data_IF_612316913717
#
_entry.id   IF_612316913717
#
_cell.length_a   1.000
_cell.length_b   1.000
_cell.length_c   1.000
_cell.angle_alpha   90.00
_cell.angle_beta   90.00
_cell.angle_gamma   90.00
#
_symmetry.space_group_name_H-M   'P 1'
#
loop_
_entity.id
_entity.type
_entity.pdbx_description
1 polymer ?
#
# COMPACT_ATOMS: atom_id res chain seq x y z
N UNK A 1 -38.01 -37.35 -48.18
CA UNK A 1 -37.60 -37.73 -47.18
C UNK A 1 -38.05 -36.27 -45.99
N UNK A 2 -38.34 -36.64 -44.65
CA UNK A 2 -39.28 -36.10 -43.98
C UNK A 2 -37.80 -35.80 -42.57
N UNK A 3 -37.79 -34.54 -42.12
CA UNK A 3 -36.87 -33.94 -41.32
C UNK A 3 -36.72 -34.61 -40.08
N UNK A 4 -35.84 -35.04 -39.21
CA UNK A 4 -36.04 -35.70 -37.92
C UNK A 4 -36.73 -34.76 -36.71
N UNK A 5 -37.88 -35.22 -36.12
CA UNK A 5 -38.28 -34.82 -34.90
C UNK A 5 -37.39 -34.85 -34.19
N UNK A 6 -36.39 -33.46 -33.29
CA UNK A 6 -36.67 -33.52 -32.15
C UNK A 6 -36.88 -33.74 -30.90
N UNK A 7 -37.49 -35.17 -30.27
CA UNK A 7 -37.60 -35.30 -28.83
C UNK A 7 -37.11 -34.29 -27.92
N UNK A 8 -37.57 -33.21 -27.39
CA UNK A 8 -37.64 -32.91 -25.87
C UNK A 8 -37.93 -33.16 -25.01
N UNK A 9 -37.03 -34.28 -24.45
CA UNK A 9 -37.54 -34.48 -23.13
C UNK A 9 -37.74 -33.37 -21.75
N UNK A 10 -39.01 -33.75 -21.27
CA UNK A 10 -39.33 -32.94 -20.37
C UNK A 10 -38.55 -32.96 -19.64
N UNK A 11 -38.34 -31.29 -19.28
CA UNK A 11 -37.14 -31.22 -18.29
C UNK A 11 -37.27 -31.71 -17.06
N UNK A 12 -36.41 -32.62 -16.29
CA UNK A 12 -36.87 -33.10 -14.91
C UNK A 12 -36.80 -31.71 -13.72
N UNK A 13 -37.69 -31.77 -12.91
CA UNK A 13 -38.23 -30.97 -12.37
C UNK A 13 -37.62 -31.31 -10.98
N UNK A 14 -36.48 -31.43 -11.05
CA UNK A 14 -35.55 -31.58 -9.57
C UNK A 14 -36.22 -30.75 -8.86
N UNK A 15 -37.07 -31.20 -7.80
CA UNK A 15 -36.92 -30.25 -6.57
C UNK A 15 -35.81 -30.68 -5.77
N UNK A 16 -34.89 -29.34 -5.64
CA UNK A 16 -33.46 -29.01 -5.38
C UNK A 16 -34.41 -28.55 -3.81
N UNK A 17 -34.18 -29.72 -2.90
CA UNK A 17 -34.15 -29.11 -1.33
C UNK A 17 -33.37 -27.43 -1.23
N UNK A 18 -34.00 -26.67 -0.24
CA UNK A 18 -33.51 -25.66 -0.10
C UNK A 18 -31.81 -26.10 0.54
N UNK A 19 -30.86 -25.47 -0.29
CA UNK A 19 -29.35 -25.98 0.08
C UNK A 19 -29.62 -24.01 0.65
N UNK A 20 -29.67 -23.82 2.39
CA UNK A 20 -28.98 -23.56 3.31
C UNK A 20 -27.51 -22.43 2.41
N UNK A 21 -27.77 -22.00 1.63
CA UNK A 21 -26.72 -20.84 1.14
C UNK A 21 -25.75 -20.14 2.39
N UNK A 22 -24.76 -20.73 2.87
CA UNK A 22 -23.67 -20.15 3.26
C UNK A 22 -23.17 -18.82 2.86
N UNK A 23 -22.92 -17.97 2.76
CA UNK A 23 -22.61 -17.05 2.39
C UNK A 23 -20.95 -16.67 2.69
N UNK A 24 -20.60 -17.24 3.66
CA UNK A 24 -18.90 -17.29 4.01
C UNK A 24 -18.89 -18.34 3.19
N UNK A 25 -19.26 -19.41 2.80
CA UNK A 25 -18.44 -20.62 1.75
C UNK A 25 -17.23 -19.81 0.91
N UNK A 26 -15.56 -20.07 1.27
CA UNK A 26 -15.07 -19.49 0.21
C UNK A 26 -14.74 -18.28 1.05
N UNK A 27 -14.71 -17.83 1.44
CA UNK A 27 -14.60 -16.06 2.14
C UNK A 27 -13.05 -16.65 2.11
N UNK A 28 -12.44 -17.40 3.34
CA UNK A 28 -10.99 -17.31 2.99
C UNK A 28 -10.54 -17.52 1.51
N UNK A 29 -10.68 -18.18 1.14
CA UNK A 29 -10.25 -18.05 -0.81
C UNK A 29 -10.29 -16.83 -1.51
N UNK A 30 -11.59 -16.34 -1.11
CA UNK A 30 -11.72 -14.44 -2.10
C UNK A 30 -11.05 -13.75 -1.16
N UNK A 31 -10.44 -13.59 -0.08
CA UNK A 31 -10.01 -12.51 0.85
C UNK A 31 -8.80 -12.34 1.34
N UNK A 32 -8.58 -13.85 1.42
CA UNK A 32 -6.87 -14.37 2.11
C UNK A 32 -5.93 -14.87 0.67
N UNK A 33 -6.21 -15.49 -0.16
CA UNK A 33 -5.34 -15.46 -1.26
C UNK A 33 -5.85 -14.21 -2.74
N UNK A 34 -6.40 -13.52 -2.40
CA UNK A 34 -6.51 -12.18 -3.03
C UNK A 34 -5.23 -11.60 -2.40
N UNK A 35 -4.22 -11.55 -3.69
CA UNK A 35 -3.09 -10.15 -3.50
C UNK A 35 -3.17 -9.07 -2.51
N UNK A 36 -4.25 -8.02 -3.57
CA UNK A 36 -4.61 -7.16 -2.93
C UNK A 36 -5.66 -6.83 -1.91
N UNK A 37 -6.61 -7.89 -1.85
CA UNK A 37 -7.31 -8.07 -0.46
C UNK A 37 -6.72 -8.50 0.93
N UNK A 38 -5.33 -9.49 0.65
CA UNK A 38 -4.60 -9.99 1.84
C UNK A 38 -3.78 -8.73 2.51
N UNK A 39 -3.31 -7.67 1.33
CA UNK A 39 -2.33 -6.61 1.99
C UNK A 39 -3.31 -5.48 2.42
N UNK A 40 -4.36 -5.30 2.39
CA UNK A 40 -5.12 -4.67 3.08
C UNK A 40 -5.21 -4.70 4.42
N UNK A 41 -5.92 -6.29 4.06
CA UNK A 41 -6.53 -6.78 5.79
C UNK A 41 -5.30 -6.93 6.56
N UNK A 42 -3.94 -7.39 5.84
CA UNK A 42 -2.65 -7.84 6.31
C UNK A 42 -2.31 -6.27 7.79
N UNK A 43 -2.06 -4.83 6.28
CA UNK A 43 -2.10 -3.87 7.22
C UNK A 43 -3.15 -3.41 8.48
N UNK A 44 -4.60 -3.56 8.23
CA UNK A 44 -5.54 -3.51 8.74
C UNK A 44 -5.92 -4.41 9.58
N UNK A 45 -4.88 -5.50 9.58
CA UNK A 45 -4.96 -6.44 11.41
C UNK A 45 -3.71 -5.93 12.09
N UNK A 46 -2.83 -5.75 11.35
CA UNK A 46 -1.16 -5.49 11.84
C UNK A 46 -2.04 -4.00 13.17
N UNK A 47 -2.58 -2.46 12.14
CA UNK A 47 -2.94 -1.75 12.71
C UNK A 47 -3.72 -1.89 14.02
N UNK A 48 -4.55 -3.11 14.14
CA UNK A 48 -5.28 -3.10 15.10
C UNK A 48 -4.60 -3.75 16.27
N UNK A 49 -4.16 -5.19 16.05
CA UNK A 49 -3.07 -5.54 16.83
C UNK A 49 -2.05 -4.11 17.73
N UNK A 50 -1.18 -3.84 16.63
CA UNK A 50 -0.24 -2.69 17.22
C UNK A 50 -1.19 -1.57 18.12
N UNK A 51 -2.37 -0.81 17.52
CA UNK A 51 -3.24 -0.21 18.33
C UNK A 51 -3.35 -0.57 20.00
N UNK A 52 -3.65 -1.81 19.96
CA UNK A 52 -4.25 -2.56 21.64
C UNK A 52 -2.89 -2.68 22.04
N UNK A 53 -1.90 -3.09 21.27
CA UNK A 53 -0.52 -3.27 22.42
C UNK A 53 -0.23 -1.27 22.50
N UNK A 54 -0.39 -0.56 21.88
CA UNK A 54 0.36 1.29 22.36
C UNK A 54 -0.76 1.51 23.00
N UNK A 55 -1.79 1.08 23.56
CA UNK A 55 -2.81 1.40 24.34
C UNK A 55 -2.90 0.84 25.65
N UNK A 56 -2.61 -0.11 25.42
CA UNK A 56 -2.16 -1.00 26.70
C UNK A 56 -0.75 -0.25 27.43
N UNK A 57 0.10 0.46 27.09
CA UNK A 57 1.55 1.31 27.16
C UNK A 57 1.31 3.01 27.62
N UNK A 58 -0.36 3.11 27.69
CA UNK A 58 -0.67 4.63 27.67
C UNK A 58 -0.56 5.21 26.32
N UNK A 59 -0.17 5.07 25.51
CA UNK A 59 0.00 5.74 24.40
C UNK A 59 -1.25 5.93 23.39
N UNK A 60 -2.09 6.65 24.02
CA UNK A 60 -3.68 7.03 23.12
C UNK A 60 -3.06 7.60 22.10
N UNK A 61 -2.20 8.24 21.61
CA UNK A 61 -2.32 9.01 20.49
C UNK A 61 -1.83 8.37 19.34
N UNK A 62 -1.09 7.58 19.60
CA UNK A 62 -0.33 6.07 18.94
C UNK A 62 -1.81 5.14 18.53
N UNK A 63 -2.21 4.41 19.90
CA UNK A 63 -3.63 3.83 19.53
C UNK A 63 -4.49 4.11 19.00
N UNK A 64 -4.75 5.31 18.71
CA UNK A 64 -5.70 6.06 17.73
C UNK A 64 -5.50 6.14 16.48
N UNK A 65 -4.32 6.95 15.86
CA UNK A 65 -3.54 6.13 15.08
C UNK A 65 -3.86 5.21 14.10
N UNK A 66 -3.36 4.03 15.28
CA UNK A 66 -2.92 2.76 14.47
C UNK A 66 -4.54 1.96 14.25
N UNK A 67 -5.73 2.62 15.19
CA UNK A 67 -6.57 1.96 15.32
C UNK A 67 -7.66 2.79 13.97
N UNK A 68 -7.34 3.69 13.75
CA UNK A 68 -8.00 4.54 12.47
C UNK A 68 -7.22 3.83 11.09
N UNK A 69 -5.56 3.71 11.04
CA UNK A 69 -5.56 2.61 9.87
C UNK A 69 -5.85 1.85 9.80
N UNK A 70 -6.46 0.62 11.09
CA UNK A 70 -6.93 -0.67 10.67
C UNK A 70 -8.41 -0.68 9.71
N UNK A 71 -9.00 0.63 10.30
CA UNK A 71 -10.29 0.78 9.65
C UNK A 71 -10.20 0.70 8.22
N UNK A 72 -9.24 1.71 7.88
CA UNK A 72 -8.92 2.13 6.72
C UNK A 72 -8.93 1.20 5.81
N UNK A 73 -7.79 0.81 5.98
CA UNK A 73 -6.75 -0.29 5.67
C UNK A 73 -7.78 -1.35 5.26
N UNK A 74 -8.91 -2.08 6.28
CA UNK A 74 -9.53 -3.36 6.22
C UNK A 74 -10.88 -2.65 4.90
N UNK A 75 -11.53 -1.33 4.77
CA UNK A 75 -12.21 -0.50 4.10
C UNK A 75 -12.00 -0.55 2.65
N UNK A 76 -10.08 -0.19 2.27
CA UNK A 76 -10.07 -0.24 1.25
C UNK A 76 -9.53 -1.39 0.56
N UNK A 77 -9.31 -3.13 1.59
CA UNK A 77 -9.63 -4.43 1.11
C UNK A 77 -11.09 -4.67 0.78
N UNK A 78 -12.19 -3.94 1.33
CA UNK A 78 -13.31 -4.35 0.62
C UNK A 78 -13.57 -3.18 -0.65
N UNK A 79 -13.09 -1.67 -1.07
CA UNK A 79 -13.17 -1.14 -1.90
C UNK A 79 -12.67 -2.47 -3.69
N UNK A 80 -11.27 -3.09 -2.88
CA UNK A 80 -10.62 -3.86 -4.14
C UNK A 80 -11.56 -4.72 -4.05
N UNK A 81 -12.67 -6.07 -3.11
CA UNK A 81 -12.98 -6.72 -3.89
C UNK A 81 -14.12 -6.46 -4.24
N UNK A 82 -14.90 -4.96 -4.22
CA UNK A 82 -15.84 -4.40 -5.03
C UNK A 82 -15.66 -4.27 -6.54
N UNK A 83 -14.37 -3.39 -6.76
CA UNK A 83 -13.80 -3.56 -8.21
C UNK A 83 -13.55 -4.72 -9.04
N UNK A 84 -13.22 -5.96 -8.45
CA UNK A 84 -12.82 -7.35 -8.38
C UNK A 84 -14.25 -7.62 -9.03
N UNK A 85 -14.97 -7.31 -8.29
CA UNK A 85 -16.40 -7.70 -8.89
C UNK A 85 -17.21 -6.63 -10.11
N UNK A 86 -16.51 -5.51 -10.30
CA UNK A 86 -16.67 -5.27 -11.40
C UNK A 86 -15.90 -5.42 -12.63
N UNK A 87 -14.72 -5.61 -12.06
CA UNK A 87 -14.15 -6.33 -13.33
C UNK A 87 -14.36 -7.79 -14.05
N UNK A 88 -14.72 -8.25 -13.16
CA UNK A 88 -15.19 -10.32 -13.90
C UNK A 88 -16.61 -9.94 -14.31
N UNK A 89 -16.59 -10.57 -15.47
CA UNK A 89 -18.02 -10.37 -16.09
C UNK A 89 -18.65 -12.07 -15.68
N UNK A 90 -18.05 -13.17 -15.29
CA UNK A 90 -18.19 -14.07 -14.84
C UNK A 90 -19.42 -13.83 -13.21
N UNK A 91 -18.63 -12.36 -12.56
CA UNK A 91 -19.71 -12.32 -11.36
C UNK A 91 -21.39 -12.01 -11.29
N UNK A 92 -21.43 -12.23 -13.43
CA UNK A 92 -23.29 -11.38 -13.60
C UNK A 92 -23.27 -12.89 -13.70
N UNK A 93 -23.18 -13.82 -13.64
CA UNK A 93 -23.55 -15.31 -14.41
C UNK A 93 -23.82 -16.64 -13.32
N UNK A 94 -22.60 -16.12 -12.21
CA UNK A 94 -22.49 -17.04 -10.67
C UNK A 94 -23.64 -16.55 -10.07
N UNK A 95 -24.86 -17.10 -10.05
CA UNK A 95 -26.02 -17.13 -8.77
C UNK A 95 -25.35 -17.09 -7.56
N UNK A 96 -25.88 -15.27 -6.85
CA UNK A 96 -25.82 -15.28 -5.37
C UNK A 96 -24.37 -14.69 -5.16
N UNK A 97 -23.34 -15.03 -6.48
CA UNK A 97 -21.91 -14.91 -5.76
C UNK A 97 -21.62 -13.01 -5.54
N UNK A 98 -22.34 -12.06 -5.47
CA UNK A 98 -22.60 -10.42 -6.06
C UNK A 98 -22.93 -10.39 -4.45
N UNK A 99 -23.63 -11.26 -4.08
CA UNK A 99 -24.27 -11.20 -2.62
C UNK A 99 -23.93 -11.91 -1.10
N UNK A 100 -23.05 -12.76 -1.59
CA UNK A 100 -21.74 -13.11 -0.95
C UNK A 100 -20.75 -12.38 -0.69
N UNK A 101 -20.37 -11.63 -1.86
CA UNK A 101 -19.04 -10.38 -1.45
C UNK A 101 -20.07 -9.60 -0.65
N UNK A 102 -21.20 -9.08 -0.74
CA UNK A 102 -21.59 -8.04 -0.13
C UNK A 102 -21.82 -7.94 1.61
N UNK A 103 -22.72 -9.38 1.44
CA UNK A 103 -22.67 -9.71 3.30
C UNK A 103 -21.29 -9.33 3.44
N UNK A 104 -20.02 -10.49 3.01
CA UNK A 104 -18.55 -10.53 3.32
C UNK A 104 -18.29 -9.26 3.78
N UNK A 105 -18.23 -8.31 2.63
CA UNK A 105 -17.60 -7.08 3.12
C UNK A 105 -18.32 -5.86 3.91
N UNK A 106 -20.22 -6.37 4.38
CA UNK A 106 -20.55 -5.13 5.69
C UNK A 106 -19.70 -6.40 6.82
N UNK A 107 -19.83 -7.43 6.88
CA UNK A 107 -19.34 -8.35 8.11
C UNK A 107 -17.58 -7.84 8.14
N UNK A 108 -16.72 -7.58 7.18
CA UNK A 108 -15.27 -7.02 7.44
C UNK A 108 -15.73 -5.71 8.29
N UNK A 109 -16.10 -4.89 7.46
CA UNK A 109 -16.61 -3.18 7.71
C UNK A 109 -16.64 -3.73 9.37
N UNK A 110 -17.95 -3.77 9.53
CA UNK A 110 -18.38 -3.74 11.20
C UNK A 110 -17.62 -4.54 12.36
N UNK A 111 -17.11 -5.60 11.79
CA UNK A 111 -16.16 -6.32 12.96
C UNK A 111 -14.90 -5.77 13.00
N UNK A 112 -14.72 -5.20 12.16
CA UNK A 112 -13.11 -4.28 12.16
C UNK A 112 -13.32 -2.94 13.04
N UNK A 113 -14.46 -2.70 12.67
CA UNK A 113 -14.59 -1.41 13.08
C UNK A 113 -15.63 -1.56 14.83
N UNK A 114 -16.27 -2.81 15.10
CA UNK A 114 -16.70 -3.06 16.43
C UNK A 114 -15.56 -3.65 17.28
N UNK A 115 -14.55 -4.00 17.02
CA UNK A 115 -13.06 -4.62 17.66
C UNK A 115 -12.58 -3.24 17.63
N UNK A 116 -12.62 -2.19 17.15
CA UNK A 116 -11.65 -1.03 17.47
C UNK A 116 -12.41 -0.16 18.47
N UNK A 117 -13.72 0.20 18.41
CA UNK A 117 -14.34 0.62 19.14
C UNK A 117 -14.89 -0.20 20.79
N UNK A 118 -14.67 -1.71 20.73
CA UNK A 118 -14.40 -2.24 21.83
C UNK A 118 -13.28 -2.04 22.88
N UNK A 119 -12.59 -2.18 21.89
CA UNK A 119 -10.46 -1.83 22.16
C UNK A 119 -10.90 -0.54 22.79
N UNK A 120 -11.23 0.64 22.32
CA UNK A 120 -11.60 2.21 22.87
C UNK A 120 -12.17 1.73 24.02
N UNK A 121 -13.27 1.32 24.37
CA UNK A 121 -14.01 0.95 25.38
C UNK A 121 -13.31 0.64 26.99
N UNK A 122 -12.88 -0.94 26.33
CA UNK A 122 -12.09 -1.66 27.37
C UNK A 122 -10.71 -0.86 28.01
N UNK A 123 -10.57 0.05 27.25
CA UNK A 123 -9.22 0.69 27.19
C UNK A 123 -9.06 1.84 28.06
N UNK A 124 -10.30 2.53 28.38
CA UNK A 124 -10.77 3.66 28.55
C UNK A 124 -10.44 4.75 27.81
N UNK A 125 -10.29 4.67 26.39
CA UNK A 125 -9.81 5.56 25.60
C UNK A 125 -11.26 6.35 24.70
N UNK A 126 -11.89 6.76 25.42
CA UNK A 126 -13.59 7.38 25.38
C UNK A 126 -13.30 8.50 24.26
N UNK A 127 -12.75 9.48 23.85
CA UNK A 127 -12.03 10.89 22.79
C UNK A 127 -11.87 10.31 21.80
N UNK A 128 -11.34 8.53 21.28
CA UNK A 128 -10.54 8.67 20.42
C UNK A 128 -11.76 8.13 19.44
N UNK A 129 -13.26 7.66 20.31
CA UNK A 129 -14.00 7.45 19.50
C UNK A 129 -14.65 8.18 18.15
N UNK A 130 -14.32 9.38 18.60
CA UNK A 130 -14.80 10.50 17.56
C UNK A 130 -13.70 10.47 16.26
N UNK A 131 -12.58 10.02 16.62
CA UNK A 131 -11.72 9.61 15.37
C UNK A 131 -11.82 8.47 14.34
N UNK A 132 -12.41 7.45 15.35
CA UNK A 132 -12.87 6.03 14.79
C UNK A 132 -13.74 6.24 13.48
N UNK A 133 -14.68 7.24 14.20
CA UNK A 133 -16.00 7.21 13.25
C UNK A 133 -15.95 8.24 12.13
N UNK A 134 -14.84 9.33 11.72
CA UNK A 134 -14.57 9.92 11.31
C UNK A 134 -14.03 9.47 10.00
N UNK A 135 -12.79 8.31 10.64
CA UNK A 135 -11.49 6.96 10.23
C UNK A 135 -12.98 6.19 8.58
N UNK A 136 -13.79 5.92 9.56
CA UNK A 136 -15.10 5.39 8.82
C UNK A 136 -15.84 5.87 8.11
N UNK A 137 -16.23 7.36 8.26
CA UNK A 137 -16.67 7.93 7.18
C UNK A 137 -15.65 8.45 6.01
N UNK A 138 -14.66 8.77 5.90
CA UNK A 138 -13.39 8.99 5.21
C UNK A 138 -13.31 7.76 4.48
N UNK A 139 -13.31 6.48 4.87
CA UNK A 139 -13.17 5.30 4.39
C UNK A 139 -14.60 5.05 3.46
N UNK A 140 -15.87 5.48 3.70
CA UNK A 140 -17.03 5.36 3.36
C UNK A 140 -17.38 6.22 1.95
N UNK A 141 -16.46 7.36 2.06
CA UNK A 141 -16.31 8.27 0.91
C UNK A 141 -15.75 7.60 -0.14
N UNK A 142 -14.35 7.23 0.55
CA UNK A 142 -13.31 6.56 -0.47
C UNK A 142 -14.20 5.75 -1.20
N UNK A 143 -14.79 4.34 -0.33
CA UNK A 143 -15.21 3.29 -0.73
C UNK A 143 -16.90 3.75 -2.55
N UNK A 144 -17.42 4.50 -1.91
CA UNK A 144 -18.42 5.61 -2.63
C UNK A 144 -17.83 5.88 -3.74
N UNK A 145 -16.64 7.18 -3.64
CA UNK A 145 -16.12 7.18 -4.97
C UNK A 145 -15.64 6.34 -5.79
N UNK A 146 -14.70 5.01 -5.42
CA UNK A 146 -14.50 4.01 -6.04
C UNK A 146 -15.75 3.34 -7.21
N UNK A 147 -16.81 3.06 -6.53
CA UNK A 147 -18.17 2.70 -7.05
C UNK A 147 -18.50 3.65 -7.95
N UNK A 148 -18.29 4.72 -8.23
CA UNK A 148 -18.95 5.87 -9.10
C UNK A 148 -17.87 5.91 -10.32
N UNK A 149 -16.39 5.68 -9.71
CA UNK A 149 -15.62 5.64 -11.05
C UNK A 149 -14.27 4.73 -10.23
N UNK A 150 -14.15 3.88 -11.07
CA UNK A 150 -12.79 3.15 -10.61
C UNK A 150 -11.50 3.60 -10.26
N UNK A 151 -11.40 4.23 -11.39
CA UNK A 151 -10.25 4.92 -11.20
C UNK A 151 -9.41 5.78 -10.00
N UNK A 152 -10.72 6.19 -8.90
CA UNK A 152 -10.27 6.51 -7.24
C UNK A 152 -9.88 5.91 -6.90
N UNK A 153 -9.62 4.53 -7.03
CA UNK A 153 -9.03 3.71 -6.63
C UNK A 153 -7.09 3.72 -6.26
N UNK A 154 -6.63 4.17 -7.81
CA UNK A 154 -6.00 5.11 -7.20
C UNK A 154 -5.21 6.08 -6.50
N UNK A 155 -6.53 6.55 -5.64
CA UNK A 155 -6.17 7.63 -4.74
C UNK A 155 -6.26 6.97 -3.72
N UNK A 156 -6.03 5.79 -3.30
CA UNK A 156 -6.14 5.00 -2.39
C UNK A 156 -4.61 5.84 -1.31
N UNK A 157 -3.46 5.87 -2.22
CA UNK A 157 -2.38 6.63 -1.48
C UNK A 157 -2.89 7.82 -0.69
N UNK A 158 -3.61 8.81 -1.14
CA UNK A 158 -4.12 10.31 -0.49
C UNK A 158 -4.82 9.76 0.94
N UNK A 159 -5.67 8.73 0.85
CA UNK A 159 -6.19 7.85 1.80
C UNK A 159 -5.36 7.69 2.72
N UNK A 160 -4.43 7.19 2.39
CA UNK A 160 -3.39 6.54 3.60
C UNK A 160 -2.79 8.01 4.41
N UNK A 161 -2.35 8.89 3.16
CA UNK A 161 -1.42 10.19 3.41
C UNK A 161 -2.29 10.82 4.46
N UNK A 162 -3.97 10.51 4.55
CA UNK A 162 -4.25 11.79 5.21
C UNK A 162 -5.09 10.75 6.87
N UNK A 163 -4.33 9.75 6.65
CA UNK A 163 -4.25 8.63 7.94
C UNK A 163 -3.84 9.73 9.10
N UNK A 164 -2.74 9.81 9.12
CA UNK A 164 -2.14 11.04 10.24
C UNK A 164 -2.55 11.92 10.45
N UNK A 165 -3.58 12.61 9.73
CA UNK A 165 -4.54 13.68 9.62
C UNK A 165 -5.66 14.25 10.67
N UNK A 166 -6.08 12.65 10.44
CA UNK A 166 -7.79 12.35 11.35
C UNK A 166 -7.89 12.84 12.71
N UNK A 167 -6.94 12.85 13.31
CA UNK A 167 -7.09 13.33 14.87
C UNK A 167 -7.24 15.13 14.42
N UNK A 168 -6.53 15.81 13.58
CA UNK A 168 -6.45 17.17 13.60
C UNK A 168 -7.81 17.51 12.92
N UNK A 169 -8.51 16.43 11.53
CA UNK A 169 -9.82 16.78 11.31
C UNK A 169 -10.57 16.79 12.18
N UNK A 170 -10.70 15.63 12.80
CA UNK A 170 -11.74 15.67 14.23
C UNK A 170 -11.83 16.80 15.16
N UNK A 171 -11.11 17.76 15.37
CA UNK A 171 -11.02 18.53 16.25
C UNK A 171 -11.88 19.58 16.06
N UNK A 172 -12.41 19.29 14.43
CA UNK A 172 -12.70 20.73 13.53
C UNK A 172 -14.02 20.29 13.52
N UNK A 173 -14.18 18.83 13.59
CA UNK A 173 -15.53 18.25 12.95
C UNK A 173 -16.08 17.72 14.00
N UNK A 174 -17.51 18.38 14.44
CA UNK A 174 -18.70 17.26 15.29
C UNK A 174 -18.73 15.87 15.04
N UNK A 175 -19.13 15.38 16.06
CA UNK A 175 -19.06 14.31 15.89
C UNK A 175 -20.75 13.30 15.45
N UNK A 176 -22.10 14.42 15.56
CA UNK A 176 -23.12 14.44 15.03
C UNK A 176 -22.93 14.41 13.77
N UNK A 177 -21.96 15.55 12.88
CA UNK A 177 -21.91 15.74 11.69
C UNK A 177 -21.71 14.28 10.68
N UNK A 178 -20.54 13.79 11.46
CA UNK A 178 -19.79 12.26 11.41
C UNK A 178 -20.82 11.66 11.01
N UNK A 179 -21.50 10.94 12.25
CA UNK A 179 -23.14 9.99 12.13
C UNK A 179 -23.66 10.62 10.91
N UNK A 180 -24.09 11.48 10.56
CA UNK A 180 -25.10 12.13 9.27
C UNK A 180 -24.30 11.45 7.84
N UNK A 181 -23.26 12.33 7.85
CA UNK A 181 -22.09 11.78 7.17
C UNK A 181 -22.27 9.96 6.91
N UNK A 182 -22.58 9.11 7.30
CA UNK A 182 -21.70 7.89 7.62
C UNK A 182 -23.06 6.87 6.86
N UNK A 183 -24.39 8.00 7.82
CA UNK A 183 -25.81 7.07 7.18
C UNK A 183 -25.74 7.59 5.90
N UNK A 184 -25.91 8.38 5.27
CA UNK A 184 -25.84 8.78 3.51
C UNK A 184 -25.00 8.21 2.88
N UNK A 185 -23.39 7.90 3.16
CA UNK A 185 -22.51 7.48 2.55
C UNK A 185 -23.12 5.81 2.41
N UNK A 186 -23.13 5.51 3.51
CA UNK A 186 -23.90 3.43 3.47
C UNK A 186 -24.91 3.52 2.57
N UNK A 187 -26.14 4.40 2.50
CA UNK A 187 -27.18 4.51 1.84
C UNK A 187 -26.91 4.32 -0.16
N UNK A 188 -26.34 5.59 0.15
CA UNK A 188 -25.31 5.24 -1.55
C UNK A 188 -24.52 4.97 -1.84
N UNK A 189 -23.83 3.94 -1.27
CA UNK A 189 -23.36 2.87 -1.25
C UNK A 189 -24.04 1.82 -1.88
N UNK A 190 -25.08 1.12 -0.37
CA UNK A 190 -26.35 0.26 -1.03
C UNK A 190 -26.74 0.62 -2.26
N UNK A 191 -27.17 1.53 -2.51
CA UNK A 191 -28.14 2.22 -4.15
C UNK A 191 -26.83 2.16 -4.99
N UNK A 192 -25.50 1.94 -4.68
CA UNK A 192 -24.86 1.71 -6.30
C UNK A 192 -24.63 -0.21 -6.32
N UNK A 193 -24.26 -0.78 -4.62
CA UNK A 193 -24.16 -2.05 -5.22
C UNK A 193 -25.28 -2.71 -5.61
N UNK A 194 -26.92 -2.32 -5.55
CA UNK A 194 -27.70 -3.23 -5.77
C UNK A 194 -27.65 -3.05 -7.40
N UNK A 195 -27.30 -2.60 -8.81
CA UNK A 195 -26.91 -2.22 -9.60
C UNK A 195 -25.87 -2.63 -10.07
N UNK A 196 -24.72 -3.42 -9.64
CA UNK A 196 -23.45 -2.71 -9.96
C UNK A 196 -22.72 -3.70 -11.31
N UNK A 197 -22.62 -2.48 -12.00
CA UNK A 197 -22.58 -3.62 -13.68
C UNK A 197 -21.42 -4.25 -14.24
N UNK A 198 -20.84 -4.60 -14.78
CA UNK A 198 -19.62 -5.06 -15.05
C UNK A 198 -19.16 -3.62 -16.27
N UNK A 199 -18.01 -3.36 -15.89
CA UNK A 199 -17.04 -2.38 -16.32
C UNK A 199 -15.38 -2.89 -16.93
N UNK A 200 -15.10 -2.59 -18.31
CA UNK A 200 -14.01 -2.69 -18.38
C UNK A 200 -12.76 -2.19 -17.70
N UNK A 201 -13.08 -0.86 -17.97
CA UNK A 201 -12.24 -0.02 -16.59
C UNK A 201 -11.70 -0.42 -15.43
N UNK A 202 -12.87 -1.29 -14.80
CA UNK A 202 -12.29 -1.87 -13.28
C UNK A 202 -11.56 -3.22 -13.85
N UNK A 203 -11.82 -3.24 -14.72
CA UNK A 203 -10.41 -4.84 -14.98
C UNK A 203 -9.16 -4.05 -15.17
N UNK A 204 -9.43 -2.80 -16.22
CA UNK A 204 -7.84 -2.43 -16.22
C UNK A 204 -7.26 -1.62 -14.75
N UNK A 205 -8.23 -1.18 -14.14
CA UNK A 205 -7.45 -0.92 -12.64
C UNK A 205 -7.27 -2.38 -11.79
N UNK A 206 -7.87 -3.27 -11.81
CA UNK A 206 -7.84 -4.60 -11.25
C UNK A 206 -6.68 -5.03 -11.63
N UNK A 207 -5.92 -5.44 -12.93
CA UNK A 207 -4.91 -6.23 -13.58
C UNK A 207 -3.80 -4.69 -13.28
N UNK A 208 -3.96 -3.59 -13.50
CA UNK A 208 -2.61 -2.73 -13.33
C UNK A 208 -2.63 -2.50 -11.47
N UNK A 209 -3.55 -2.91 -11.01
CA UNK A 209 -3.32 -2.50 -9.25
C UNK A 209 -2.90 -3.55 -8.96
N UNK A 210 -2.94 -4.45 -9.08
CA UNK A 210 -1.95 -5.67 -9.04
C UNK A 210 -0.45 -5.47 -9.27
N UNK A 211 -0.20 -5.19 -10.85
CA UNK A 211 1.01 -5.29 -11.28
C UNK A 211 2.09 -4.08 -10.71
N UNK A 212 1.36 -2.49 -10.44
CA UNK A 212 1.88 -1.81 -10.11
C UNK A 212 1.94 -1.67 -8.09
N UNK A 213 1.02 -2.04 -7.44
CA UNK A 213 0.92 -1.48 -5.95
C UNK A 213 0.48 -0.43 -6.19
N UNK A 214 -0.85 -0.31 -6.34
CA UNK A 214 -2.09 0.67 -6.26
C UNK A 214 -1.69 1.56 -6.50
N UNK A 215 -0.69 2.61 -7.06
CA UNK A 215 -0.47 3.95 -7.38
C UNK A 215 -1.30 4.33 -8.58
N UNK A 216 -1.89 5.85 -8.19
CA UNK A 216 -2.13 6.85 -9.38
C UNK A 216 -0.78 7.36 -9.96
N UNK A 217 -0.79 7.41 -11.10
CA UNK A 217 0.20 8.44 -12.39
C UNK A 217 -0.37 9.29 -12.81
N UNK A 218 0.18 10.47 -13.07
CA UNK A 218 -0.22 11.37 -13.91
C UNK A 218 0.32 10.83 -15.38
N UNK A 219 -0.01 11.30 -16.76
CA UNK A 219 0.40 10.64 -17.84
C UNK A 219 1.65 11.82 -18.38
N UNK A 220 2.68 11.80 -17.71
CA UNK A 220 3.71 12.55 -17.98
C UNK A 220 4.52 12.27 -19.29
N UNK A 221 4.62 10.98 -19.89
CA UNK A 221 5.09 9.94 -20.79
C UNK A 221 6.12 10.75 -21.60
N UNK A 222 5.67 12.27 -22.23
CA UNK A 222 6.33 12.71 -23.02
C UNK A 222 7.54 13.58 -22.75
N UNK A 223 8.03 13.89 -21.55
CA UNK A 223 8.98 14.84 -20.91
C UNK A 223 9.84 14.25 -21.32
N UNK A 224 11.04 15.03 -22.16
CA UNK A 224 12.49 14.62 -22.41
C UNK A 224 13.29 13.96 -21.23
N UNK A 225 13.11 14.69 -20.02
CA UNK A 225 14.01 14.55 -18.57
C UNK A 225 13.30 13.43 -18.47
N UNK A 226 11.97 12.91 -17.97
CA UNK A 226 11.96 11.47 -17.89
C UNK A 226 12.24 10.47 -18.83
N UNK A 227 12.27 10.34 -19.93
CA UNK A 227 13.06 9.50 -20.68
C UNK A 227 14.47 9.36 -20.30
N UNK A 228 15.00 10.25 -19.85
CA UNK A 228 16.84 10.14 -19.35
C UNK A 228 16.66 9.35 -18.37
N UNK A 229 16.21 9.55 -17.47
CA UNK A 229 15.83 9.46 -15.76
C UNK A 229 15.62 7.58 -15.92
N UNK A 230 14.56 7.37 -16.95
CA UNK A 230 14.06 5.82 -17.29
C UNK A 230 15.40 4.90 -17.76
N UNK A 231 16.00 5.69 -18.74
CA UNK A 231 17.17 5.18 -18.95
C UNK A 231 18.51 5.03 -18.20
N UNK A 232 18.43 5.77 -17.25
CA UNK A 232 19.34 5.74 -16.13
C UNK A 232 18.92 4.47 -15.33
N UNK A 233 17.37 4.49 -14.53
CA UNK A 233 17.09 3.57 -14.02
C UNK A 233 17.12 1.98 -14.65
N UNK A 234 17.57 1.65 -15.93
CA UNK A 234 17.32 0.39 -16.56
C UNK A 234 18.37 -0.36 -16.25
N UNK A 235 17.84 -1.54 -16.00
CA UNK A 235 16.99 -2.32 -16.15
C UNK A 235 15.74 -2.38 -15.15
N UNK A 236 16.26 -1.77 -13.79
CA UNK A 236 15.39 -1.62 -12.64
C UNK A 236 14.00 -0.95 -12.72
N UNK A 237 13.89 -0.19 -13.85
CA UNK A 237 12.39 0.34 -14.30
C UNK A 237 12.06 -0.25 -15.09
N UNK A 238 12.06 -1.61 -15.66
CA UNK A 238 11.45 -2.36 -16.61
C UNK A 238 10.25 -2.78 -15.94
N UNK A 239 10.89 -3.48 -14.95
CA UNK A 239 9.15 -4.03 -13.87
C UNK A 239 8.19 -3.23 -13.69
N UNK A 240 8.68 -1.67 -13.10
CA UNK A 240 7.55 -1.07 -12.80
C UNK A 240 7.11 -0.31 -14.09
N UNK A 241 8.02 -0.11 -14.65
CA UNK A 241 8.28 1.22 -16.20
C UNK A 241 7.70 2.68 -15.28
N UNK A 242 7.49 3.75 -15.97
CA UNK A 242 7.42 4.74 -15.75
C UNK A 242 6.56 5.20 -14.46
N UNK A 243 6.18 4.52 -13.70
CA UNK A 243 5.89 4.94 -11.96
C UNK A 243 6.64 5.33 -11.51
N UNK A 244 8.24 4.32 -11.31
CA UNK A 244 9.05 4.54 -10.41
C UNK A 244 9.34 5.78 -10.50
N UNK A 245 9.91 6.23 -11.86
CA UNK A 245 10.54 7.41 -12.30
C UNK A 245 9.58 8.98 -11.91
N UNK A 246 8.12 8.63 -12.03
CA UNK A 246 7.09 9.84 -11.47
C UNK A 246 7.03 9.81 -10.00
N UNK A 247 7.03 8.58 -9.45
CA UNK A 247 6.87 8.35 -7.98
C UNK A 247 7.97 9.45 -7.56
N UNK A 248 8.98 8.74 -7.88
CA UNK A 248 10.64 9.93 -7.25
C UNK A 248 10.77 10.97 -7.54
N UNK A 249 9.96 11.50 -8.20
CA UNK A 249 10.10 12.97 -8.84
C UNK A 249 8.67 13.72 -7.86
N UNK A 250 7.52 12.96 -7.26
CA UNK A 250 6.37 13.49 -7.01
C UNK A 250 6.59 13.05 -5.47
N UNK A 251 6.73 12.52 -4.92
CA UNK A 251 6.52 12.00 -3.86
C UNK A 251 8.16 13.50 -3.19
N UNK A 252 9.20 13.45 -3.44
CA UNK A 252 9.33 14.68 -3.05
C UNK A 252 8.92 16.38 -3.35
N UNK A 253 8.37 15.90 -3.99
CA UNK A 253 7.94 17.37 -4.46
C UNK A 253 6.83 17.81 -3.66
N UNK A 254 5.60 16.61 -3.05
CA UNK A 254 4.17 16.99 -2.44
C UNK A 254 4.94 16.86 -0.71
N UNK A 255 6.29 16.24 -0.58
CA UNK A 255 7.07 16.03 0.46
C UNK A 255 6.77 17.86 1.01
N UNK A 256 8.22 18.56 -0.40
CA UNK A 256 8.60 19.74 -0.15
C UNK A 256 7.41 20.90 -0.13
N UNK A 257 5.96 20.54 -0.74
CA UNK A 257 5.10 21.48 -0.69
C UNK A 257 4.55 21.24 0.54
N UNK A 258 4.41 20.04 1.30
CA UNK A 258 3.37 20.12 2.57
C UNK A 258 4.66 20.49 3.40
N UNK A 259 5.85 20.52 3.27
CA UNK A 259 7.05 21.31 4.40
C UNK A 259 6.49 22.82 4.12
N UNK A 260 6.48 23.44 2.78
CA UNK A 260 6.41 24.87 2.94
C UNK A 260 4.99 25.14 3.32
N UNK A 261 4.05 24.57 3.12
CA UNK A 261 2.54 24.85 4.00
C UNK A 261 3.01 24.29 5.88
N UNK A 262 3.65 23.78 6.47
CA UNK A 262 3.72 23.15 7.57
C UNK A 262 4.13 24.37 8.04
N UNK A 263 5.15 25.12 7.68
CA UNK A 263 5.90 26.42 7.80
C UNK A 263 5.29 27.76 7.87
N UNK A 264 4.69 27.88 7.03
CA UNK A 264 3.68 28.93 6.82
C UNK A 264 2.68 28.98 7.78
N UNK A 265 1.57 27.43 7.86
CA UNK A 265 0.51 28.05 9.01
C UNK A 265 1.10 27.18 10.48
N UNK A 266 2.29 27.11 10.94
CA UNK A 266 3.08 26.47 12.32
C UNK A 266 2.50 25.48 12.55
N UNK A 267 2.36 24.18 12.09
CA UNK A 267 1.57 22.90 11.92
C UNK A 267 2.98 22.19 11.83
N UNK A 268 3.10 21.33 12.79
CA UNK A 268 4.04 20.38 12.84
C UNK A 268 3.74 18.67 12.11
N UNK A 269 4.01 19.37 10.63
CA UNK A 269 3.72 18.13 10.02
C UNK A 269 5.40 17.36 9.99
N UNK A 270 5.07 15.64 9.89
CA UNK A 270 5.93 14.65 10.18
C UNK A 270 6.47 14.43 8.14
N UNK A 271 6.84 15.65 7.97
CA UNK A 271 6.75 15.19 6.10
C UNK A 271 8.07 14.34 5.64
N UNK A 272 9.44 14.74 6.51
CA UNK A 272 10.54 13.87 6.29
C UNK A 272 10.33 12.43 6.99
N UNK A 273 9.79 12.15 7.74
CA UNK A 273 9.20 10.35 8.35
C UNK A 273 8.50 10.03 6.86
N UNK A 274 7.28 10.52 6.36
CA UNK A 274 6.59 10.15 5.48
C UNK A 274 7.34 10.39 4.08
N UNK A 275 8.54 10.82 3.61
CA UNK A 275 9.78 11.15 2.68
C UNK A 275 10.31 9.30 2.80
N UNK A 276 10.76 9.38 4.21
CA UNK A 276 11.66 7.86 4.46
C UNK A 276 10.80 6.66 3.93
N UNK A 277 9.48 7.11 4.79
CA UNK A 277 9.03 5.66 4.46
C UNK A 277 8.23 5.20 2.55
N UNK A 278 8.27 6.14 2.50
CA UNK A 278 7.77 6.04 0.85
C UNK A 278 8.78 6.02 -0.03
N UNK A 279 10.27 5.81 0.44
CA UNK A 279 11.31 6.07 -0.14
C UNK A 279 11.96 4.36 -0.42
N UNK A 280 11.42 3.71 1.09
CA UNK A 280 11.38 2.20 1.19
C UNK A 280 10.64 1.78 0.52
N UNK A 281 8.91 2.15 0.82
CA UNK A 281 7.85 1.40 -0.25
C UNK A 281 8.50 1.54 -1.55
N UNK A 282 8.68 2.23 -2.48
CA UNK A 282 9.20 2.66 -3.35
C UNK A 282 10.41 1.63 -3.85
N UNK A 283 11.44 1.15 -2.93
CA UNK A 283 12.33 0.46 -3.31
C UNK A 283 11.62 -1.43 -3.38
N UNK A 284 10.35 -1.27 -2.27
CA UNK A 284 9.54 -2.77 -2.26
C UNK A 284 8.80 -2.90 -3.68
N UNK A 285 8.47 -2.18 -3.95
CA UNK A 285 7.41 -2.18 -5.50
C UNK A 285 8.28 -2.56 -6.69
N UNK A 286 9.86 -2.23 -6.61
CA UNK A 286 10.37 -3.11 -7.75
C UNK A 286 10.30 -4.20 -7.55
N UNK A 287 10.32 -4.99 -6.68
CA UNK A 287 10.45 -6.27 -6.37
C UNK A 287 8.70 -7.26 -6.62
N UNK A 288 8.25 -6.47 -6.00
CA UNK A 288 6.30 -6.39 -6.10
C UNK A 288 6.40 -6.31 -7.52
N UNK A 289 6.45 -5.93 -8.30
CA UNK A 289 6.19 -5.53 -10.00
C UNK A 289 7.13 -6.78 -10.53
N UNK A 290 8.42 -6.84 -10.12
CA UNK A 290 9.30 -8.12 -10.64
C UNK A 290 9.03 -8.95 -10.40
N UNK A 291 8.40 -9.93 -9.16
CA UNK A 291 7.83 -11.30 -9.02
C UNK A 291 6.54 -11.50 -9.62
N UNK A 292 5.18 -10.38 -9.85
CA UNK A 292 4.20 -10.45 -10.34
C UNK A 292 4.59 -10.43 -12.25
N UNK A 293 5.52 -10.18 -12.99
CA UNK A 293 5.46 -9.72 -14.29
C UNK A 293 6.56 -11.40 -14.27
N UNK A 294 6.33 -12.72 -13.87
CA UNK A 294 7.98 -13.32 -14.10
C UNK A 294 8.17 -12.90 -15.75
N UNK A 295 7.46 -13.53 -16.78
CA UNK A 295 7.57 -13.06 -18.35
C UNK A 295 8.49 -11.75 -18.76
N UNK A 296 8.08 -10.75 -18.04
CA UNK A 296 8.91 -9.74 -18.89
C UNK A 296 10.65 -10.08 -18.20
N UNK A 297 10.98 -10.98 -17.53
CA UNK A 297 12.37 -11.22 -17.09
C UNK A 297 12.77 -11.86 -18.28
N UNK A 298 12.36 -12.93 -18.94
CA UNK A 298 12.67 -13.53 -20.43
C UNK A 298 12.45 -12.60 -21.22
N UNK A 299 11.55 -11.77 -21.25
CA UNK A 299 11.83 -10.18 -22.72
C UNK A 299 12.75 -9.79 -22.41
N UNK A 300 12.79 -9.30 -21.00
CA UNK A 300 14.65 -8.63 -20.64
C UNK A 300 15.78 -9.29 -21.19
N UNK A 301 15.84 -10.36 -21.24
CA UNK A 301 16.75 -11.23 -20.99
C UNK A 301 16.78 -11.38 -22.84
N UNK A 302 15.68 -11.51 -23.56
CA UNK A 302 16.32 -11.17 -25.39
C UNK A 302 16.26 -9.93 -25.82
N UNK A 303 16.10 -8.80 -24.93
CA UNK A 303 16.95 -8.05 -25.69
C UNK A 303 18.48 -7.73 -25.91
N UNK A 304 18.79 -6.97 -26.97
CA UNK A 304 19.95 -7.13 -27.64
C UNK A 304 20.95 -5.96 -26.71
N UNK A 305 20.67 -6.30 -25.17
CA UNK A 305 21.64 -5.35 -24.44
C UNK A 305 22.44 -5.81 -22.75
N UNK A 306 22.30 -7.05 -23.22
CA UNK A 306 22.88 -8.13 -21.95
C UNK A 306 23.59 -9.14 -22.48
N UNK A 307 24.93 -9.64 -21.89
CA UNK A 307 25.64 -10.88 -22.32
C UNK A 307 25.26 -12.12 -21.24
N UNK A 308 23.91 -11.99 -21.71
CA UNK A 308 23.11 -13.32 -20.92
C UNK A 308 22.79 -13.14 -19.66
N UNK A 309 22.56 -13.97 -18.75
CA UNK A 309 22.09 -14.07 -17.86
C UNK A 309 23.17 -13.37 -16.47
N UNK A 310 23.55 -13.70 -16.88
CA UNK A 310 24.86 -12.92 -15.55
C UNK A 310 25.20 -11.74 -16.17
N UNK A 311 25.31 -10.78 -17.39
CA UNK A 311 24.97 -9.64 -17.45
C UNK A 311 24.21 -8.66 -17.13
N UNK A 312 22.85 -9.30 -17.48
CA UNK A 312 21.86 -9.03 -16.86
C UNK A 312 21.59 -9.16 -15.28
N UNK A 313 21.79 -9.88 -14.33
CA UNK A 313 22.14 -9.74 -12.89
C UNK A 313 22.83 -8.45 -12.36
N UNK A 314 24.08 -8.56 -13.67
CA UNK A 314 24.94 -7.60 -13.04
C UNK A 314 24.54 -5.83 -13.33
N UNK A 315 23.90 -6.15 -14.70
CA UNK A 315 23.08 -4.49 -14.97
C UNK A 315 22.02 -4.57 -13.67
N UNK A 316 21.08 -5.41 -13.34
CA UNK A 316 20.06 -5.13 -12.60
C UNK A 316 20.48 -5.33 -11.21
N UNK A 317 21.09 -5.16 -10.69
CA UNK A 317 22.40 -4.83 -9.32
C UNK A 317 22.66 -3.47 -9.47
N UNK A 318 23.29 -3.04 -10.58
CA UNK A 318 23.78 -1.85 -10.91
C UNK A 318 22.78 -0.86 -10.54
N UNK A 319 21.48 -0.98 -11.42
CA UNK A 319 20.22 -0.07 -11.54
C UNK A 319 20.00 0.03 -9.78
N UNK A 320 19.80 -1.42 -9.41
CA UNK A 320 19.33 -1.22 -7.92
C UNK A 320 20.33 0.05 -7.57
N UNK A 321 21.49 -0.75 -7.53
CA UNK A 321 22.39 0.80 -6.38
C UNK A 321 22.13 2.30 -6.98
N UNK A 322 22.04 2.50 -8.11
CA UNK A 322 21.59 3.41 -8.69
C UNK A 322 20.59 4.79 -8.22
N UNK A 323 19.05 3.31 -8.07
CA UNK A 323 17.61 3.66 -7.18
C UNK A 323 18.55 3.90 -5.87
N UNK A 324 18.67 3.61 -5.04
CA UNK A 324 19.41 3.00 -3.95
C UNK A 324 19.77 4.95 -3.81
N UNK A 325 21.06 5.13 -4.61
CA UNK A 325 21.84 6.48 -4.25
C UNK A 325 21.01 7.65 -4.48
N UNK A 326 19.91 7.34 -5.59
CA UNK A 326 18.71 8.36 -6.27
C UNK A 326 17.81 8.90 -4.79
N UNK A 327 17.63 7.77 -4.28
CA UNK A 327 16.64 7.77 -3.23
C UNK A 327 16.98 8.71 -1.98
N UNK A 328 18.34 8.14 -1.84
CA UNK A 328 19.09 8.77 -0.34
C UNK A 328 19.51 9.90 -0.95
N UNK A 329 20.07 10.33 -2.10
CA UNK A 329 20.16 11.85 -2.40
C UNK A 329 18.93 12.77 -2.55
N UNK A 330 17.93 12.45 -2.53
CA UNK A 330 16.32 12.98 -2.90
C UNK A 330 16.12 12.99 -1.00
N UNK A 331 16.18 12.08 -0.30
CA UNK A 331 16.09 12.12 0.80
C UNK A 331 16.70 13.55 2.04
N UNK A 332 18.42 13.44 1.47
CA UNK A 332 19.44 14.23 1.74
C UNK A 332 19.09 15.64 1.25
N UNK A 333 18.63 15.98 0.13
CA UNK A 333 18.45 17.22 -0.29
C UNK A 333 16.90 17.69 0.16
N UNK A 334 16.26 17.30 0.18
CA UNK A 334 14.45 17.44 0.83
C UNK A 334 15.09 17.59 2.69
N UNK A 335 15.81 16.66 3.45
CA UNK A 335 16.11 17.25 4.72
C UNK A 335 16.76 18.63 4.69
N UNK A 336 17.88 18.69 4.21
CA UNK A 336 18.52 20.08 4.09
C UNK A 336 17.94 21.22 3.62
N UNK A 337 16.69 21.23 2.72
CA UNK A 337 16.08 21.73 2.35
C UNK A 337 14.75 22.72 3.57
N UNK A 338 14.36 21.57 3.96
CA UNK A 338 13.46 21.48 5.08
C UNK A 338 13.95 22.13 5.85
N UNK A 339 14.97 21.90 6.72
CA UNK A 339 16.22 22.09 7.80
C UNK A 339 16.47 23.65 7.78
N UNK A 340 17.08 24.05 6.49
CA UNK A 340 17.37 25.85 6.72
C UNK A 340 16.08 26.57 6.32
N UNK A 341 14.94 25.81 5.70
CA UNK A 341 13.30 26.74 5.98
C UNK A 341 13.16 26.74 7.02
N UNK A 342 12.91 25.68 8.20
CA UNK A 342 13.06 26.24 9.51
C UNK A 342 13.78 26.83 9.94
N UNK A 343 14.88 27.00 9.69
CA UNK A 343 15.80 27.68 10.64
C UNK A 343 16.80 26.95 11.68
N UNK A 344 16.78 25.43 11.70
CA UNK A 344 16.80 24.53 12.72
C UNK A 344 17.32 23.36 12.02
N UNK A 345 18.77 23.68 11.35
CA UNK A 345 19.37 22.43 10.64
C UNK A 345 19.71 21.59 11.28
N UNK A 346 19.58 20.59 12.32
CA UNK A 346 20.02 19.80 13.06
C UNK A 346 20.75 18.40 11.78
N UNK A 347 22.25 18.65 11.72
CA UNK A 347 22.67 17.46 10.75
C UNK A 347 22.80 16.43 11.55
N UNK A 348 22.69 16.18 12.96
CA UNK A 348 22.39 14.58 13.38
C UNK A 348 21.11 13.93 12.95
N UNK A 349 19.88 14.85 13.42
CA UNK A 349 18.67 14.26 12.40
C UNK A 349 19.01 14.29 10.97
N UNK A 350 19.45 14.75 10.33
CA UNK A 350 19.54 14.89 9.14
C UNK A 350 21.05 13.65 8.20
N UNK A 351 21.64 13.41 9.24
CA UNK A 351 22.45 12.18 8.86
C UNK A 351 21.62 10.73 9.34
N UNK A 352 21.06 10.97 10.45
CA UNK A 352 20.12 9.36 11.02
C UNK A 352 18.99 9.59 10.11
N UNK A 353 18.21 10.33 9.31
CA UNK A 353 17.45 10.34 8.24
C UNK A 353 17.82 9.60 7.23
N UNK A 354 19.02 9.98 6.83
CA UNK A 354 19.66 9.77 5.42
C UNK A 354 19.93 8.08 5.51
N UNK A 355 20.66 7.75 6.74
CA UNK A 355 21.25 6.85 6.95
C UNK A 355 20.51 5.47 7.10
N UNK A 356 19.20 5.77 7.69
CA UNK A 356 18.17 4.87 8.24
C UNK A 356 17.76 4.70 6.88
N UNK A 357 17.09 5.34 6.15
CA UNK A 357 16.70 5.37 4.72
C UNK A 357 17.78 4.46 4.03
N UNK A 358 18.88 4.62 3.97
CA UNK A 358 19.59 3.65 3.03
C UNK A 358 19.51 2.63 3.70
N UNK A 359 19.75 1.99 4.80
CA UNK A 359 19.93 0.70 5.20
C UNK A 359 18.59 0.03 4.90
N UNK A 360 17.51 0.84 5.24
CA UNK A 360 16.19 0.13 5.09
C UNK A 360 15.60 -0.01 3.38
N UNK A 361 16.06 0.71 2.26
CA UNK A 361 15.95 0.72 1.11
C UNK A 361 17.37 -0.53 0.81
N UNK A 362 18.16 -0.33 1.39
CA UNK A 362 19.39 -1.51 1.09
C UNK A 362 18.64 -3.11 1.64
N UNK A 363 17.96 -3.35 2.84
CA UNK A 363 17.25 -4.43 2.97
C UNK A 363 16.19 -4.61 1.99
N UNK A 364 15.79 -3.82 2.03
CA UNK A 364 14.09 -3.85 1.27
C UNK A 364 14.66 -4.65 -0.36
N UNK A 365 15.90 -4.14 -1.16
CA UNK A 365 16.49 -4.27 -2.60
C UNK A 365 17.02 -5.92 -2.31
N UNK A 366 17.44 -6.05 -1.26
CA UNK A 366 18.38 -7.07 -1.37
C UNK A 366 17.45 -8.59 -1.01
N UNK A 367 16.49 -8.06 0.19
CA UNK A 367 15.71 -9.31 0.36
C UNK A 367 14.78 -9.37 -0.20
N UNK A 368 14.43 -8.45 -1.47
CA UNK A 368 13.16 -8.73 -2.58
C UNK A 368 13.80 -9.19 -3.63
N UNK A 369 15.19 -9.39 -4.07
CA UNK A 369 16.18 -9.84 -5.32
C UNK A 369 16.13 -11.21 -4.53
N UNK A 370 15.83 -11.71 -3.07
CA UNK A 370 15.61 -13.26 -2.92
C UNK A 370 14.41 -13.99 -2.97
N UNK A 371 12.99 -12.55 -3.13
CA UNK A 371 11.94 -13.46 -3.34
C UNK A 371 11.49 -13.88 -4.64
N UNK A 372 10.62 -15.07 -4.55
CA UNK A 372 10.49 -15.25 -5.74
C UNK A 372 8.93 -16.14 -5.64
N UNK A 373 7.83 -15.31 -4.35
CA UNK A 373 6.12 -15.41 -4.68
C UNK A 373 5.79 -14.42 -4.04
N UNK A 374 4.66 -13.57 -4.07
CA UNK A 374 4.28 -12.48 -3.87
C UNK A 374 4.31 -11.94 -2.50
N UNK A 375 3.96 -13.31 -1.62
CA UNK A 375 4.31 -13.36 -0.37
C UNK A 375 5.71 -13.20 0.17
N UNK A 376 6.82 -13.43 -0.22
CA UNK A 376 7.90 -13.24 0.49
C UNK A 376 8.08 -12.22 0.07
N UNK A 377 7.23 -10.99 -1.22
CA UNK A 377 7.74 -9.46 -0.90
C UNK A 377 6.73 -8.69 0.12
N UNK A 378 5.39 -9.41 0.32
CA UNK A 378 4.96 -8.91 1.74
C UNK A 378 5.26 -8.54 2.94
N UNK A 379 6.34 -9.72 2.87
CA UNK A 379 7.22 -10.43 4.43
C UNK A 379 8.34 -9.30 4.16
N UNK A 380 8.77 -8.57 2.89
CA UNK A 380 9.78 -7.76 3.06
C UNK A 380 9.28 -6.20 3.48
N UNK A 381 7.83 -6.02 3.84
CA UNK A 381 7.23 -4.84 4.15
C UNK A 381 7.56 -4.67 5.78
N UNK A 382 7.99 -5.75 6.11
CA UNK A 382 8.23 -5.52 7.54
C UNK A 382 9.67 -4.88 7.86
N UNK A 383 10.09 -4.98 7.04
CA UNK A 383 11.33 -3.58 7.07
C UNK A 383 10.97 -2.33 7.06
N UNK A 384 10.07 -2.23 6.39
CA UNK A 384 9.00 -0.40 5.66
C UNK A 384 8.67 -0.78 7.40
N UNK A 385 7.83 -1.48 8.11
CA UNK A 385 7.58 -1.58 9.29
C UNK A 385 8.36 -1.09 10.82
N UNK A 386 9.49 -1.99 10.50
CA UNK A 386 10.63 -1.50 11.58
C UNK A 386 11.20 -0.63 11.42
N UNK A 387 11.76 -0.10 10.17
CA UNK A 387 12.10 1.29 9.90
C UNK A 387 10.89 2.76 10.27
N UNK A 388 9.97 2.02 9.61
CA UNK A 388 9.04 3.19 10.71
C UNK A 388 9.12 3.71 11.99
N UNK A 389 9.23 2.40 13.27
CA UNK A 389 9.24 2.04 13.92
C UNK A 389 10.42 2.75 15.08
N UNK A 390 11.64 2.54 13.90
CA UNK A 390 12.91 3.33 14.35
C UNK A 390 13.10 4.31 14.20
N UNK A 391 12.12 5.30 13.47
CA UNK A 391 12.49 6.01 12.98
C UNK A 391 11.67 7.11 13.81
N UNK A 392 10.36 6.43 13.94
CA UNK A 392 9.50 7.04 15.13
C UNK A 392 10.04 7.25 16.50
N UNK A 393 11.17 6.14 17.02
CA UNK A 393 11.56 6.03 18.33
C UNK A 393 12.34 7.05 18.75
N UNK A 394 12.84 7.15 17.48
CA UNK A 394 14.30 7.88 17.35
C UNK A 394 14.44 9.27 17.63
N UNK A 395 12.83 9.98 17.10
CA UNK A 395 12.28 11.21 16.57
C UNK A 395 12.29 11.36 18.07
N UNK A 396 10.90 10.32 18.67
CA UNK A 396 10.60 10.88 20.20
C UNK A 396 11.42 10.82 21.56
N UNK A 397 12.79 10.35 21.25
CA UNK A 397 13.98 10.45 21.84
C UNK A 397 14.75 11.55 21.47
N UNK A 398 14.47 12.22 20.75
CA UNK A 398 15.27 13.51 20.16
C UNK A 398 14.35 14.78 20.59
N UNK A 399 12.98 14.46 20.51
CA UNK A 399 12.03 15.47 21.31
C UNK A 399 12.37 15.57 22.95
N UNK A 400 12.08 14.56 23.47
CA UNK A 400 12.59 14.61 25.22
C UNK A 400 14.13 14.81 25.38
N UNK A 401 15.01 15.54 24.84
CA UNK A 401 16.05 15.87 25.01
C UNK A 401 17.26 14.81 24.80
N UNK A 402 17.14 13.79 24.24
CA UNK A 402 18.00 13.00 24.51
C UNK A 402 19.30 12.88 23.12
N UNK A 403 19.89 12.35 22.99
CA UNK A 403 21.34 12.57 21.74
C UNK A 403 20.98 11.97 20.90
N UNK A 404 21.14 11.99 19.24
CA UNK A 404 21.04 10.93 18.29
C UNK A 404 22.41 9.59 18.13
N UNK A 405 23.54 10.51 18.79
CA UNK A 405 24.49 9.22 18.88
C UNK A 405 25.02 7.81 18.73
N UNK A 406 23.88 7.70 19.91
CA UNK A 406 23.82 5.61 19.81
C UNK A 406 22.92 5.50 18.53
N UNK A 407 21.85 6.13 18.04
CA UNK A 407 21.35 6.19 16.80
C UNK A 407 22.42 5.88 15.81
N UNK A 408 22.91 6.70 15.65
CA UNK A 408 23.90 6.60 14.75
C UNK A 408 24.89 5.53 14.61
N UNK A 409 24.93 4.84 15.82
CA UNK A 409 26.19 3.88 15.84
C UNK A 409 25.05 2.57 15.11
N UNK A 410 24.05 2.56 15.82
CA UNK A 410 23.10 1.61 15.10
C UNK A 410 22.73 1.52 13.65
N UNK A 411 22.68 2.47 13.17
CA UNK A 411 22.56 2.81 11.88
C UNK A 411 23.65 2.48 10.69
N UNK A 412 24.78 2.77 11.11
CA UNK A 412 25.78 2.05 10.73
C UNK A 412 25.89 0.38 10.53
N UNK A 413 25.73 -0.53 11.54
CA UNK A 413 25.84 -1.44 11.53
C UNK A 413 24.31 -1.72 11.11
N UNK A 414 23.27 -1.18 11.14
CA UNK A 414 22.80 -1.56 10.17
C UNK A 414 22.73 -1.45 8.71
N UNK A 415 23.42 -0.03 8.40
CA UNK A 415 23.98 0.17 7.16
C UNK A 415 24.56 -1.00 6.23
N UNK A 416 25.90 -1.57 7.25
CA UNK A 416 26.79 -2.87 7.01
C UNK A 416 26.13 -3.50 6.49
N UNK A 417 25.12 -4.48 7.35
CA UNK A 417 23.98 -5.68 7.23
C UNK A 417 23.10 -5.18 5.77
N UNK A 418 22.59 -3.90 5.77
CA UNK A 418 21.95 -3.33 4.34
C UNK A 418 22.61 -3.99 3.53
N UNK A 419 24.01 -3.71 3.32
CA UNK A 419 25.34 -3.53 1.95
C UNK A 419 25.23 -5.05 1.81
N UNK A 420 25.73 -5.89 3.11
CA UNK A 420 25.67 -7.42 2.94
C UNK A 420 24.71 -8.38 2.33
N UNK A 421 23.08 -7.78 2.61
CA UNK A 421 22.38 -8.47 2.15
C UNK A 421 21.89 -8.06 0.70
N UNK A 422 21.82 -6.58 0.50
CA UNK A 422 22.17 -6.48 -0.99
C UNK A 422 23.08 -6.87 -1.89
N UNK A 423 24.36 -7.21 -1.24
CA UNK A 423 25.30 -7.98 -2.09
C UNK A 423 24.79 -9.52 -2.20
N UNK A 424 24.28 -9.97 -1.11
CA UNK A 424 24.17 -11.89 -1.10
C UNK A 424 22.69 -11.58 -2.13
N UNK A 425 21.72 -10.42 -2.11
CA UNK A 425 21.14 -10.52 -3.14
C UNK A 425 21.07 -11.02 -4.71
N UNK A 426 22.48 -10.63 -4.95
CA UNK A 426 22.75 -10.67 -6.21
C UNK A 426 23.29 -12.07 -7.01
N UNK A 427 23.64 -12.67 -5.54
CA UNK A 427 24.06 -14.48 -5.68
C UNK A 427 22.32 -15.24 -5.91
N UNK A 428 21.31 -14.74 -5.06
CA UNK A 428 20.26 -15.56 -5.36
C UNK A 428 19.30 -15.06 -6.81
N UNK A 429 19.18 -13.55 -7.15
CA UNK A 429 18.61 -13.25 -8.02
C UNK A 429 18.50 -14.16 -9.42
N UNK A 430 17.17 -14.42 -9.39
CA UNK A 430 16.82 -15.22 -10.53
C UNK A 430 16.95 -16.83 -10.91
N UNK A 431 17.80 -17.44 -9.47
CA UNK A 431 18.23 -18.71 -9.49
C UNK A 431 17.28 -19.41 -9.61
N UNK A 432 16.59 -20.18 -10.46
CA UNK A 432 15.67 -21.34 -10.94
C UNK A 432 14.70 -20.84 -11.75
N UNK A 433 14.18 -19.22 -11.93
CA UNK A 433 13.38 -19.02 -12.50
C UNK A 433 13.71 -18.85 -14.37
N UNK A 434 14.41 -18.73 -14.84
CA UNK A 434 15.09 -18.44 -16.68
C UNK A 434 15.83 -19.60 -16.58
N UNK A 435 15.08 -20.15 -17.78
CA UNK A 435 15.51 -21.42 -18.50
C UNK A 435 17.30 -22.13 -18.41
N UNK A 436 17.21 -23.07 -17.47
CA UNK A 436 18.47 -23.58 -17.26
C UNK A 436 18.94 -24.04 -19.08
N UNK A 437 19.87 -23.17 -19.33
CA UNK A 437 20.88 -22.92 -20.36
C UNK A 437 22.28 -23.22 -19.18
#
# INVERSE_FOLDING_TARGET
>A
MSAPEVNLMPAATTKGAPQRLNPFKGMLRLWCFDIGSVSFLGTGLLGMVLGCITALQGKSDSAELLFSMGIVSSSAAVAWQLIRLMASECAQLIPHYRRHIYIQSAVVLTSVFGIGVLCCLALGLTSSLSTLVLALVMSFAFIWLCLLSTQWFYASFLLFVLVPFISLMTAHTPLWLSLIALVVLGGLIIRVCSALPWRAEARAVYLNGLEMGWFWLPNLQSMRILSRFERYLHPTNFFIGPMLTILLLLIPAVCLALGVLSHQFHQNFPVLLLLAQFSVIMCSLVHWSRVQRSRSTETLLLMPGFDGRKGLIAAFCRGQQRLLNVVVGIMLACSLLLGWLSGDLNMQLVGHLVLSTYWACALTLGFGSMCRRVLHVTLTMMVVAGHSLWVSISLASLRDGGNLGDWFIWDMLLMILGSIVLFWGKKTLWKGDVISG
#
